data_IF_229601947665
#
_entry.id   IF_229601947665
#
_cell.length_a   1.000
_cell.length_b   1.000
_cell.length_c   1.000
_cell.angle_alpha   90.00
_cell.angle_beta   90.00
_cell.angle_gamma   90.00
#
_symmetry.space_group_name_H-M   'P 1'
#
loop_
_entity.id
_entity.type
_entity.pdbx_description
1 polymer ?
#
# COMPACT_ATOMS: atom_id res chain seq x y z
N UNK A 1 -28.89 9.74 -0.82
CA UNK A 1 -27.72 8.96 -1.13
C UNK A 1 -26.76 10.04 -0.34
N UNK A 2 -26.43 10.64 0.74
CA UNK A 2 -25.16 11.65 1.49
C UNK A 2 -24.11 11.90 0.98
N UNK A 3 -23.04 12.71 -0.11
CA UNK A 3 -22.16 13.09 0.05
C UNK A 3 -21.28 12.05 1.14
N UNK A 4 -21.55 11.99 2.08
CA UNK A 4 -20.71 10.98 3.13
C UNK A 4 -20.40 9.92 3.19
N UNK A 5 -21.36 9.11 2.44
CA UNK A 5 -21.17 7.76 2.13
C UNK A 5 -20.66 7.53 1.16
N UNK A 6 -20.60 8.65 0.00
CA UNK A 6 -19.38 8.22 -1.04
C UNK A 6 -17.98 9.09 -0.98
N UNK A 7 -17.99 10.41 0.25
CA UNK A 7 -16.68 10.02 0.37
C UNK A 7 -16.25 9.10 1.38
N UNK A 8 -16.97 8.51 2.87
CA UNK A 8 -16.47 7.11 3.43
C UNK A 8 -16.32 6.08 1.99
N UNK A 9 -16.64 5.89 1.56
CA UNK A 9 -16.43 4.99 0.32
C UNK A 9 -15.49 5.06 -0.23
N UNK A 10 -14.69 6.61 -0.89
CA UNK A 10 -13.50 7.22 -1.39
C UNK A 10 -12.51 6.91 -0.76
N UNK A 11 -13.17 7.68 0.77
CA UNK A 11 -11.58 7.36 1.95
C UNK A 11 -11.04 5.85 1.85
N UNK A 12 -12.16 4.93 1.89
CA UNK A 12 -11.77 3.16 2.22
C UNK A 12 -11.32 2.90 0.96
N UNK A 13 -11.30 3.53 -0.48
CA UNK A 13 -10.91 2.92 -1.47
C UNK A 13 -9.61 3.76 -2.26
N UNK A 14 -9.36 5.09 -1.17
CA UNK A 14 -8.05 6.19 -1.84
C UNK A 14 -7.00 5.83 -0.47
N UNK A 15 -7.50 5.39 0.85
CA UNK A 15 -7.05 5.41 1.99
C UNK A 15 -6.19 4.11 2.10
N UNK A 16 -4.80 4.24 3.36
CA UNK A 16 -4.38 3.09 3.75
C UNK A 16 -4.37 3.09 5.07
N UNK A 17 -5.75 2.00 5.42
CA UNK A 17 -5.44 1.59 6.95
C UNK A 17 -4.32 0.47 7.53
N UNK A 18 -3.76 1.17 8.51
CA UNK A 18 -2.45 -0.23 9.64
C UNK A 18 -3.76 -0.24 11.07
N UNK A 19 -3.48 -1.82 11.47
CA UNK A 19 -4.47 -2.01 12.55
C UNK A 19 -3.64 -2.75 13.56
N UNK A 20 -3.32 -1.58 14.84
CA UNK A 20 -2.46 -2.79 15.86
C UNK A 20 -3.29 -2.94 16.49
N UNK A 21 -3.20 -3.84 17.93
CA UNK A 21 -3.93 -3.66 19.13
C UNK A 21 -3.77 -2.49 19.98
N UNK A 22 -3.07 -1.59 19.83
CA UNK A 22 -2.58 -0.20 20.15
C UNK A 22 -3.45 0.83 19.53
N UNK A 23 -3.44 1.02 18.28
CA UNK A 23 -3.52 2.06 17.49
C UNK A 23 -3.81 1.97 16.12
N UNK A 24 -5.40 2.69 15.33
CA UNK A 24 -5.54 2.58 14.26
C UNK A 24 -4.78 3.72 13.43
N UNK A 25 -4.11 3.66 12.43
CA UNK A 25 -3.43 4.54 11.44
C UNK A 25 -4.09 4.76 10.06
N UNK A 26 -4.73 6.06 9.83
CA UNK A 26 -5.60 6.00 8.40
C UNK A 26 -4.82 7.18 7.52
N UNK A 27 -4.38 6.37 6.66
CA UNK A 27 -3.75 7.68 5.61
C UNK A 27 -4.52 7.99 4.44
N UNK A 28 -4.73 9.19 4.49
CA UNK A 28 -5.65 9.77 3.57
C UNK A 28 -5.28 11.52 2.83
N UNK A 29 -5.47 11.76 1.70
CA UNK A 29 -5.14 13.20 0.99
C UNK A 29 -5.83 14.00 0.93
N UNK A 30 -5.69 14.99 1.47
CA UNK A 30 -6.82 16.41 1.15
C UNK A 30 -5.93 17.41 1.17
N UNK A 31 -6.84 18.10 -0.23
CA UNK A 31 -5.80 19.46 -0.98
C UNK A 31 -4.29 19.84 -1.02
N UNK A 32 -3.92 18.29 -1.83
CA UNK A 32 -2.39 18.03 -2.25
C UNK A 32 -1.85 17.24 -1.05
N UNK A 33 -2.15 17.53 0.02
CA UNK A 33 -1.29 17.25 1.43
C UNK A 33 -2.00 15.56 1.94
N UNK A 34 -1.02 14.56 2.31
CA UNK A 34 -1.25 13.49 2.94
C UNK A 34 -0.94 14.04 4.47
N UNK A 35 -2.21 13.43 4.68
CA UNK A 35 -2.19 13.27 6.22
C UNK A 35 -2.24 11.62 7.30
N UNK A 36 -1.61 12.03 8.07
CA UNK A 36 -1.67 10.79 8.82
C UNK A 36 -2.90 10.81 9.97
N UNK A 37 -3.07 9.85 10.45
CA UNK A 37 -4.23 10.21 11.91
C UNK A 37 -4.37 8.93 12.22
N UNK A 38 -4.12 8.74 13.80
CA UNK A 38 -3.68 8.15 14.63
C UNK A 38 -5.46 7.78 15.75
N UNK A 39 -5.93 6.24 15.54
CA UNK A 39 -7.30 6.37 16.50
C UNK A 39 -6.86 5.48 17.54
N UNK A 40 -7.05 5.68 18.80
CA UNK A 40 -6.78 4.66 19.97
C UNK A 40 -8.58 3.50 18.86
N UNK A 41 -8.24 2.39 19.26
CA UNK A 41 -9.27 1.26 18.81
C UNK A 41 -10.28 1.21 20.12
N UNK A 42 -9.83 1.29 21.18
CA UNK A 42 -10.98 1.69 22.61
C UNK A 42 -11.58 2.62 22.76
N UNK A 43 -11.40 4.14 22.44
CA UNK A 43 -11.91 5.16 22.37
C UNK A 43 -13.02 5.26 21.50
N UNK A 44 -12.03 5.11 20.09
CA UNK A 44 -12.58 5.70 18.84
C UNK A 44 -12.19 7.23 18.77
N UNK A 45 -11.52 7.80 19.42
CA UNK A 45 -10.73 9.00 19.73
C UNK A 45 -9.64 9.47 18.63
N UNK A 46 -9.30 10.72 18.21
CA UNK A 46 -8.21 10.42 17.57
C UNK A 46 -6.51 10.83 18.63
N UNK A 47 -6.15 10.12 18.26
CA UNK A 47 -4.51 10.57 19.62
C UNK A 47 -3.96 11.51 19.01
N UNK A 48 -3.77 11.14 17.66
CA UNK A 48 -2.63 12.04 16.83
C UNK A 48 -2.90 12.25 15.05
N UNK A 49 -2.68 13.72 14.95
CA UNK A 49 -2.48 14.32 13.57
C UNK A 49 -1.75 14.72 13.12
N UNK A 50 -0.75 14.24 11.79
CA UNK A 50 -0.06 14.79 11.32
C UNK A 50 0.15 15.02 9.93
N UNK A 51 1.14 15.99 9.18
CA UNK A 51 1.38 16.24 7.96
C UNK A 51 2.35 15.05 7.91
N UNK A 52 2.47 14.22 6.35
CA UNK A 52 3.37 13.20 6.07
C UNK A 52 3.66 13.77 5.06
N UNK A 53 3.34 14.60 4.50
CA UNK A 53 4.36 15.42 3.00
C UNK A 53 2.82 16.15 2.51
N UNK A 54 3.42 16.79 0.76
CA UNK A 54 2.93 17.88 0.13
C UNK A 54 2.84 17.59 -1.42
N UNK A 55 2.78 17.85 -2.30
CA UNK A 55 2.91 17.73 -3.70
C UNK A 55 1.69 16.19 -4.32
N UNK A 56 1.15 15.73 -3.42
CA UNK A 56 0.18 14.84 -4.62
C UNK A 56 -0.54 15.39 -4.83
N UNK A 57 -1.45 14.40 -5.59
CA UNK A 57 -2.77 14.61 -6.35
C UNK A 57 -3.92 14.62 -5.63
N UNK A 58 -4.53 15.70 -5.64
CA UNK A 58 -6.20 15.77 -5.14
C UNK A 58 -6.64 14.34 -5.50
N UNK A 59 -7.10 13.44 -4.05
CA UNK A 59 -7.82 12.80 -3.95
C UNK A 59 -6.78 11.23 -4.67
N UNK A 60 -5.62 11.69 -4.43
CA UNK A 60 -4.82 10.18 -4.72
C UNK A 60 -5.09 9.24 -3.64
N UNK A 61 -4.88 7.92 -3.92
CA UNK A 61 -4.58 6.35 -3.34
C UNK A 61 -3.31 6.84 -2.58
N UNK A 62 -3.56 6.24 -1.11
CA UNK A 62 -2.32 6.45 -0.71
C UNK A 62 -2.42 4.65 -0.31
N UNK A 63 -0.67 3.94 -0.02
CA UNK A 63 -0.11 2.54 0.42
C UNK A 63 0.68 3.20 1.54
N UNK A 64 0.06 2.49 2.97
CA UNK A 64 1.18 2.64 3.90
C UNK A 64 1.70 1.74 4.02
N UNK A 65 2.69 1.36 4.66
CA UNK A 65 3.62 0.10 5.01
C UNK A 65 4.27 0.75 6.26
N UNK A 66 4.00 -0.37 7.27
CA UNK A 66 4.83 -0.62 8.32
C UNK A 66 5.57 -2.00 8.58
N UNK A 67 6.61 -2.43 8.96
CA UNK A 67 7.45 -3.26 9.44
C UNK A 67 8.81 -2.58 10.58
N UNK A 68 8.51 -3.74 11.07
CA UNK A 68 9.54 -3.86 12.01
C UNK A 68 10.54 -5.06 12.30
N UNK A 69 11.89 -5.23 12.15
CA UNK A 69 12.95 -5.76 11.90
C UNK A 69 13.47 -6.18 13.31
N UNK A 70 12.47 -6.64 14.12
CA UNK A 70 12.88 -7.69 15.42
C UNK A 70 13.92 -6.72 16.80
N UNK A 71 14.12 -5.57 16.37
CA UNK A 71 15.17 -5.35 17.60
C UNK A 71 13.89 -4.77 18.55
N UNK A 72 12.55 -5.56 18.77
CA UNK A 72 11.99 -5.42 19.79
C UNK A 72 10.90 -6.55 19.56
N UNK A 73 11.18 -7.96 18.73
CA UNK A 73 10.23 -9.25 18.88
C UNK A 73 11.06 -10.22 18.76
N UNK A 74 11.71 -10.20 20.22
CA UNK A 74 12.48 -12.07 20.56
C UNK A 74 11.39 -12.64 19.32
N UNK A 75 12.60 -14.02 18.75
CA UNK A 75 11.62 -14.69 18.25
C UNK A 75 11.36 -15.22 16.89
N UNK A 76 12.29 -14.64 15.50
CA UNK A 76 12.73 -15.61 14.63
C UNK A 76 13.46 -15.78 14.58
N UNK A 77 13.77 -17.10 13.94
CA UNK A 77 15.11 -17.83 13.84
C UNK A 77 16.08 -17.43 12.37
N UNK A 78 17.14 -16.41 13.15
CA UNK A 78 18.26 -16.62 12.94
C UNK A 78 19.07 -16.71 11.32
N UNK A 79 18.44 -16.87 10.29
CA UNK A 79 18.80 -17.13 8.91
C UNK A 79 18.26 -15.28 8.12
N UNK A 80 17.34 -14.53 8.32
CA UNK A 80 17.75 -13.01 7.64
C UNK A 80 18.40 -12.23 8.12
N UNK A 81 19.96 -12.53 7.75
CA UNK A 81 21.16 -11.57 7.67
C UNK A 81 21.07 -10.56 6.34
N UNK A 82 21.54 -9.60 6.84
CA UNK A 82 21.82 -8.70 6.30
C UNK A 82 20.96 -7.70 4.98
N UNK A 83 20.10 -7.11 5.35
CA UNK A 83 19.09 -5.81 4.25
C UNK A 83 18.51 -4.87 4.83
N UNK A 84 17.97 -5.27 6.04
CA UNK A 84 16.76 -4.29 6.85
C UNK A 84 16.96 -3.88 8.22
N UNK A 85 17.50 -3.42 8.56
CA UNK A 85 17.41 -3.07 10.09
C UNK A 85 16.59 -1.59 10.32
N UNK A 86 15.68 -1.82 11.63
CA UNK A 86 14.92 -1.32 12.42
C UNK A 86 13.50 -0.89 12.06
N UNK A 87 12.67 -0.18 13.25
CA UNK A 87 11.37 0.10 12.51
C UNK A 87 11.29 1.08 10.99
N UNK A 88 10.53 0.46 10.18
CA UNK A 88 10.38 1.80 9.20
C UNK A 88 9.03 1.62 8.42
N UNK A 89 8.64 3.02 8.83
CA UNK A 89 7.47 3.43 8.10
C UNK A 89 7.39 4.26 7.27
N UNK A 90 6.10 3.55 6.01
CA UNK A 90 6.71 4.31 4.49
C UNK A 90 4.94 4.73 4.31
N UNK A 91 5.30 5.81 3.25
CA UNK A 91 3.53 6.11 2.78
C UNK A 91 4.42 6.70 1.58
N UNK A 92 3.10 5.87 0.26
CA UNK A 92 3.66 6.52 -1.14
C UNK A 92 1.98 6.81 -1.77
N UNK A 93 2.06 7.81 -2.66
CA UNK A 93 0.99 8.43 -3.13
C UNK A 93 1.59 9.00 -4.29
N UNK A 94 0.78 9.46 -5.40
CA UNK A 94 0.80 9.93 -6.58
C UNK A 94 1.29 11.57 -6.76
N UNK A 95 1.79 11.97 -7.68
CA UNK A 95 1.72 13.37 -7.98
C UNK A 95 0.84 13.58 -8.93
N UNK A 96 0.78 15.25 -9.29
CA UNK A 96 -0.63 15.67 -10.33
C UNK A 96 0.69 15.20 -11.89
N UNK A 97 1.73 14.45 -11.95
CA UNK A 97 2.27 14.23 -13.01
C UNK A 97 2.09 12.42 -13.17
N UNK A 98 1.72 12.50 -12.35
CA UNK A 98 0.94 10.95 -12.27
C UNK A 98 2.41 9.66 -12.12
N UNK A 99 3.56 10.40 -11.48
CA UNK A 99 4.62 9.68 -10.63
C UNK A 99 4.47 9.42 -9.26
N UNK A 100 5.22 8.38 -8.79
CA UNK A 100 4.82 7.79 -7.44
C UNK A 100 5.94 8.83 -6.56
N UNK A 101 5.41 9.75 -5.23
CA UNK A 101 5.96 10.15 -4.71
C UNK A 101 5.70 9.46 -3.06
N UNK A 102 6.97 9.30 -2.07
CA UNK A 102 7.23 8.67 -0.77
C UNK A 102 7.78 9.55 0.07
N UNK A 103 6.82 8.82 1.33
CA UNK A 103 7.43 9.56 2.51
C UNK A 103 7.92 8.31 3.65
N UNK A 104 8.93 8.55 4.67
CA UNK A 104 9.89 7.83 5.42
C UNK A 104 9.57 8.44 6.98
N UNK A 105 8.85 8.04 7.64
CA UNK A 105 9.11 8.25 9.09
C UNK A 105 10.60 8.39 9.61
N UNK A 106 11.06 9.19 10.21
CA UNK A 106 12.17 9.35 10.60
C UNK A 106 12.36 9.34 12.38
N UNK A 107 12.43 7.80 12.96
CA UNK A 107 12.58 7.87 14.29
C UNK A 107 14.47 8.03 15.00
N UNK A 108 14.94 8.43 13.97
CA UNK A 108 16.21 8.83 14.62
C UNK A 108 16.85 10.32 14.67
N UNK A 109 15.69 10.98 13.99
CA UNK A 109 16.23 12.61 14.33
C UNK A 109 15.02 13.03 15.29
N UNK A 110 13.96 13.61 14.74
CA UNK A 110 13.09 14.09 15.25
C UNK A 110 11.35 13.53 15.61
N UNK A 111 11.27 12.31 15.48
CA UNK A 111 10.02 11.62 14.84
C UNK A 111 9.10 12.03 13.95
N UNK A 112 9.25 12.12 13.05
CA UNK A 112 9.01 13.00 11.75
C UNK A 112 8.47 12.39 10.51
N UNK A 113 7.81 12.71 9.94
CA UNK A 113 7.64 12.65 7.96
C UNK A 113 8.72 13.16 7.55
N UNK A 114 9.35 12.66 6.66
CA UNK A 114 9.78 13.10 5.72
C UNK A 114 9.93 12.60 4.35
N UNK A 115 10.66 13.21 3.20
CA UNK A 115 10.72 13.27 1.73
C UNK A 115 11.17 11.63 1.42
N UNK A 116 10.81 10.92 0.98
CA UNK A 116 12.07 10.02 0.95
C UNK A 116 12.10 9.65 -0.97
N UNK A 117 13.38 10.63 -1.11
CA UNK A 117 14.00 10.81 -2.23
C UNK A 117 14.81 9.76 -3.20
N UNK A 118 15.61 9.14 -1.73
CA UNK A 118 16.50 8.03 -2.30
C UNK A 118 15.78 7.02 -3.20
N UNK A 119 17.06 6.25 -3.96
CA UNK A 119 17.22 5.20 -5.06
C UNK A 119 16.38 6.11 -6.47
N UNK A 120 15.15 5.46 -7.24
CA UNK A 120 14.73 5.47 -8.12
C UNK A 120 13.20 5.68 -8.18
N UNK A 121 12.51 5.50 -6.89
CA UNK A 121 11.00 5.19 -6.62
C UNK A 121 10.50 6.66 -7.62
N UNK A 122 10.65 7.84 -7.26
CA UNK A 122 10.02 9.41 -7.40
C UNK A 122 9.91 9.39 -9.47
N UNK A 123 10.63 8.15 -9.87
CA UNK A 123 10.98 7.97 -11.27
C UNK A 123 9.92 6.88 -11.98
N UNK A 124 8.54 6.22 -11.08
CA UNK A 124 7.68 5.41 -11.63
C UNK A 124 6.81 6.09 -11.79
N UNK A 125 6.31 6.44 -13.29
CA UNK A 125 5.06 6.93 -13.41
C UNK A 125 4.21 5.39 -14.09
N UNK A 126 2.62 5.81 -13.30
CA UNK A 126 1.51 5.37 -13.31
C UNK A 126 0.33 6.07 -14.15
N UNK A 127 -0.35 4.57 -14.23
CA UNK A 127 -1.76 5.20 -15.22
C UNK A 127 -2.44 6.69 -14.11
N UNK A 128 -3.16 7.23 -14.86
CA UNK A 128 -3.94 8.66 -14.17
C UNK A 128 -4.34 7.97 -12.93
N UNK A 129 -5.65 7.00 -13.25
CA UNK A 129 -6.37 6.25 -12.51
C UNK A 129 -5.71 4.95 -11.70
N UNK A 130 -4.62 4.85 -11.29
CA UNK A 130 -4.32 3.48 -10.57
C UNK A 130 -4.34 3.69 -9.56
N UNK A 131 -5.38 2.73 -8.66
CA UNK A 131 -4.85 2.25 -7.31
C UNK A 131 -3.14 2.24 -6.56
N UNK A 132 -3.40 2.05 -5.35
CA UNK A 132 -1.92 1.82 -4.65
C UNK A 132 -2.19 1.07 -3.74
N UNK A 133 -1.39 0.13 -3.69
CA UNK A 133 -1.27 -0.68 -2.24
C UNK A 133 0.15 -1.18 -2.05
N UNK A 134 0.47 -1.67 -0.90
CA UNK A 134 1.45 -1.69 -0.42
C UNK A 134 2.12 -3.12 0.06
N UNK A 135 2.84 -4.16 0.17
CA UNK A 135 2.78 -5.15 0.89
C UNK A 135 4.03 -5.35 1.09
N UNK A 136 4.50 -6.35 2.61
CA UNK A 136 5.93 -6.92 2.76
C UNK A 136 6.09 -8.15 2.54
N UNK A 137 6.97 -9.06 2.46
CA UNK A 137 6.93 -10.19 2.32
C UNK A 137 9.00 -10.91 2.24
N UNK A 138 8.99 -11.67 2.34
CA UNK A 138 10.43 -11.93 2.86
C UNK A 138 11.57 -11.77 1.53
N UNK A 139 11.54 -11.18 0.14
CA UNK A 139 11.64 -10.89 -0.87
C UNK A 139 12.04 -9.04 -1.10
N UNK A 140 11.38 -8.39 0.14
CA UNK A 140 11.10 -6.96 0.30
C UNK A 140 9.96 -6.22 0.20
N UNK A 141 10.06 -5.23 -0.03
CA UNK A 141 8.99 -4.10 0.13
C UNK A 141 8.15 -4.23 -1.47
N UNK A 142 6.88 -4.32 -1.60
CA UNK A 142 6.65 -4.56 -2.66
C UNK A 142 5.23 -2.83 -3.09
N UNK A 143 5.47 -2.26 -4.11
CA UNK A 143 4.61 -1.60 -4.15
C UNK A 143 3.97 -1.55 -5.80
N UNK A 144 2.42 -1.99 -5.69
CA UNK A 144 1.49 -2.35 -6.64
C UNK A 144 0.77 -0.97 -7.14
N UNK A 145 0.71 -1.50 -8.48
CA UNK A 145 0.06 -0.20 -9.04
C UNK A 145 -0.69 -0.33 -10.45
N UNK A 146 -1.32 0.46 -11.13
CA UNK A 146 -1.52 0.43 -12.84
C UNK A 146 -0.16 0.81 -13.10
N UNK A 147 0.70 0.60 -14.35
CA UNK A 147 1.46 1.33 -15.15
C UNK A 147 0.71 2.29 -16.26
N UNK A 148 1.09 2.73 -16.75
CA UNK A 148 0.45 4.13 -18.08
C UNK A 148 -0.34 3.06 -19.36
N UNK A 149 0.29 1.79 -19.71
CA UNK A 149 -1.09 1.21 -20.39
C UNK A 149 -2.01 0.54 -19.62
N UNK A 150 -2.26 0.28 -18.63
CA UNK A 150 -3.46 -0.28 -17.70
C UNK A 150 -2.73 -1.54 -17.44
N UNK A 151 -2.19 -1.95 -17.35
CA UNK A 151 -1.25 -3.40 -17.45
C UNK A 151 -1.22 -3.22 -15.31
N UNK A 152 -1.51 -3.59 -14.67
CA UNK A 152 -1.33 -4.68 -13.30
C UNK A 152 0.51 -5.25 -12.91
N UNK A 153 1.22 -3.63 -12.06
CA UNK A 153 2.92 -4.05 -12.03
C UNK A 153 2.83 -3.64 -10.76
N UNK A 154 4.64 -4.44 -10.32
CA UNK A 154 4.68 -3.76 -8.70
C UNK A 154 5.96 -3.04 -8.80
N UNK A 155 6.74 -2.20 -8.33
CA UNK A 155 7.64 -2.13 -7.91
C UNK A 155 8.62 -2.80 -6.63
N UNK A 156 9.36 -3.30 -6.78
CA UNK A 156 9.95 -4.46 -6.03
C UNK A 156 11.01 -3.33 -4.97
N UNK A 157 11.65 -3.26 -3.79
CA UNK A 157 12.46 -2.78 -3.01
C UNK A 157 12.92 -4.15 -2.14
N UNK A 158 13.97 -4.86 -2.73
CA UNK A 158 14.64 -6.23 -1.82
C UNK A 158 15.46 -5.88 -0.57
N UNK A 159 16.03 -4.80 -0.75
CA UNK A 159 17.05 -4.12 0.32
C UNK A 159 17.34 -2.67 -0.27
N UNK A 160 18.05 -2.03 0.97
CA UNK A 160 18.41 -0.58 0.30
C UNK A 160 17.80 0.14 -0.12
N UNK A 161 17.63 1.06 -1.22
CA UNK A 161 17.13 1.89 -1.58
C UNK A 161 16.61 2.24 -2.84
N UNK A 162 16.98 0.66 -3.93
CA UNK A 162 16.65 1.01 -5.78
C UNK A 162 15.35 0.25 -5.49
N UNK A 163 14.48 0.39 -6.55
CA UNK A 163 13.52 -0.34 -6.83
C UNK A 163 13.33 -0.76 -7.96
N UNK A 164 13.31 -1.90 -8.29
CA UNK A 164 12.97 -2.48 -9.28
C UNK A 164 11.38 -2.63 -10.06
N UNK A 165 11.40 -2.70 -11.43
CA UNK A 165 9.83 -3.28 -11.41
C UNK A 165 9.42 -4.41 -12.44
N UNK A 166 8.80 -5.26 -11.71
CA UNK A 166 7.79 -6.13 -11.91
C UNK A 166 7.87 -6.41 -13.81
N UNK A 167 7.58 -7.95 -14.03
CA UNK A 167 6.87 -7.65 -15.14
C UNK A 167 5.65 -7.02 -15.13
N UNK A 168 4.45 -7.38 -16.35
CA UNK A 168 3.14 -6.92 -16.31
C UNK A 168 2.59 -8.03 -15.86
N UNK A 169 1.69 -7.98 -14.83
CA UNK A 169 1.02 -8.81 -14.40
C UNK A 169 0.05 -9.67 -15.41
N UNK A 170 0.14 -11.05 -15.56
CA UNK A 170 -1.64 -11.67 -16.81
C UNK A 170 -2.48 -11.52 -16.04
N UNK A 171 -2.97 -10.09 -15.36
CA UNK A 171 -4.34 -9.91 -14.78
C UNK A 171 -5.20 -9.08 -15.74
N UNK A 172 -6.69 -8.87 -15.77
CA UNK A 172 -7.48 -8.26 -16.76
C UNK A 172 -8.05 -7.49 -15.92
N UNK A 173 -7.25 -6.32 -15.34
CA UNK A 173 -7.76 -5.53 -14.19
C UNK A 173 -8.17 -4.49 -15.20
N UNK A 174 -9.56 -4.19 -14.21
CA UNK A 174 -10.41 -2.65 -14.84
C UNK A 174 -9.22 -1.44 -14.73
N UNK A 175 -9.45 -0.65 -15.53
CA UNK A 175 -9.11 0.75 -15.43
C UNK A 175 -9.50 1.06 -14.46
N UNK A 176 -8.66 2.07 -12.80
CA UNK A 176 -9.17 2.65 -11.88
C UNK A 176 -9.73 1.66 -10.95
N UNK A 177 -9.28 0.30 -10.86
CA UNK A 177 -9.82 -0.50 -9.86
C UNK A 177 -8.61 0.14 -8.85
N UNK A 178 -9.48 -0.08 -7.59
CA UNK A 178 -9.16 -0.16 -6.49
C UNK A 178 -7.95 -1.44 -6.30
N UNK A 179 -6.96 -0.52 -5.48
CA UNK A 179 -5.99 -2.30 -5.07
C UNK A 179 -5.86 -2.04 -3.93
N UNK A 180 -5.60 -3.15 -2.97
CA UNK A 180 -5.64 -3.69 -1.69
C UNK A 180 -4.80 -5.18 -1.87
N UNK A 181 -3.52 -5.33 -0.64
CA UNK A 181 -2.73 -6.14 -0.34
C UNK A 181 -3.43 -6.98 0.78
N UNK A 182 -3.79 -8.30 0.70
CA UNK A 182 -3.28 -9.42 2.39
C UNK A 182 -1.70 -10.14 1.83
N UNK A 183 -1.22 -9.70 2.73
CA UNK A 183 -0.08 -10.46 3.95
C UNK A 183 0.10 -11.93 4.88
N UNK A 184 0.04 -12.97 4.44
CA UNK A 184 -0.05 -14.13 5.19
C UNK A 184 1.38 -14.77 5.52
N UNK A 185 1.54 -15.43 5.90
CA UNK A 185 2.41 -16.98 6.04
C UNK A 185 3.32 -17.41 5.00
N UNK A 186 2.15 -17.57 4.06
CA UNK A 186 2.48 -17.96 2.82
C UNK A 186 2.79 -17.61 1.67
N UNK A 187 2.14 -16.45 1.51
CA UNK A 187 2.40 -15.47 0.36
C UNK A 187 1.81 -14.18 0.56
N UNK A 188 1.69 -13.26 -0.63
CA UNK A 188 1.07 -12.03 -0.91
C UNK A 188 -0.23 -12.11 -1.88
N UNK A 189 -1.27 -11.65 -1.47
CA UNK A 189 -2.69 -11.70 -2.56
C UNK A 189 -2.75 -9.84 -2.36
N UNK A 190 -2.71 -9.82 -3.95
CA UNK A 190 -3.38 -8.78 -4.38
C UNK A 190 -5.06 -8.87 -4.69
N UNK A 191 -5.69 -7.90 -4.51
CA UNK A 191 -7.10 -8.21 -4.98
C UNK A 191 -7.40 -6.88 -5.90
N UNK A 192 -8.29 -6.67 -7.24
CA UNK A 192 -8.85 -5.91 -7.73
C UNK A 192 -10.32 -6.48 -8.64
N UNK A 193 -10.89 -5.37 -8.87
CA UNK A 193 -11.72 -5.72 -10.12
C UNK A 193 -11.06 -6.13 -11.76
N UNK A 194 -11.54 -7.05 -12.24
CA UNK A 194 -11.61 -7.33 -13.12
C UNK A 194 -12.33 -6.75 -14.23
N UNK A 195 -12.13 -6.70 -15.80
CA UNK A 195 -13.01 -6.06 -16.71
C UNK A 195 -14.00 -6.70 -16.49
N UNK A 196 -14.45 -7.92 -16.28
CA UNK A 196 -16.00 -8.53 -15.98
C UNK A 196 -16.41 -7.59 -14.72
N UNK A 197 -16.01 -6.81 -14.22
CA UNK A 197 -16.65 -6.15 -12.60
C UNK A 197 -16.54 -7.28 -11.26
N UNK A 198 -15.92 -8.30 -11.43
CA UNK A 198 -15.66 -9.29 -10.69
C UNK A 198 -14.50 -8.91 -9.62
N UNK A 199 -14.84 -9.50 -8.33
CA UNK A 199 -13.59 -9.63 -7.39
C UNK A 199 -12.81 -10.52 -7.91
N UNK A 200 -11.52 -10.46 -8.39
CA UNK A 200 -9.97 -11.11 -8.64
C UNK A 200 -9.35 -10.83 -7.78
N UNK A 201 -8.27 -11.71 -7.26
CA UNK A 201 -7.17 -11.84 -7.16
C UNK A 201 -6.15 -12.28 -7.85
N UNK A 202 -4.55 -11.77 -7.56
CA UNK A 202 -3.40 -12.11 -8.01
C UNK A 202 -2.41 -12.62 -6.67
N UNK A 203 -2.07 -14.03 -6.58
CA UNK A 203 -1.62 -14.70 -5.50
C UNK A 203 0.01 -14.64 -5.37
N UNK A 204 1.13 -14.80 -4.66
CA UNK A 204 2.50 -14.68 -4.92
C UNK A 204 2.34 -16.18 -3.24
N UNK A 205 3.16 -17.00 -3.28
CA UNK A 205 3.26 -18.01 -2.86
C UNK A 205 4.89 -17.79 -2.17
N UNK A 206 5.13 -17.82 -0.96
CA UNK A 206 6.65 -18.01 -0.49
C UNK A 206 7.44 -18.57 -1.25
N UNK A 207 7.04 -19.83 -0.90
CA UNK A 207 8.09 -20.87 -1.56
C UNK A 207 7.89 -20.92 -3.36
N UNK A 208 6.89 -20.12 -3.90
CA UNK A 208 6.67 -20.25 -4.91
C UNK A 208 7.18 -19.10 -6.02
N UNK A 209 7.32 -18.27 -5.75
CA UNK A 209 7.80 -17.01 -5.64
C UNK A 209 7.58 -16.07 -7.21
N UNK A 210 6.33 -17.18 -7.16
CA UNK A 210 5.67 -16.42 -8.50
C UNK A 210 4.38 -15.89 -9.20
N UNK A 211 4.22 -15.15 -9.46
CA UNK A 211 2.56 -14.11 -9.34
C UNK A 211 1.67 -15.48 -10.91
N UNK A 212 0.36 -15.37 -9.54
CA UNK A 212 -0.67 -16.57 -10.19
C UNK A 212 -2.15 -16.16 -10.32
N UNK A 213 -2.46 -16.10 -11.02
CA UNK A 213 -4.13 -15.42 -11.68
C UNK A 213 -4.60 -16.55 -10.51
N UNK A 214 -5.45 -16.16 -8.97
CA UNK A 214 -6.46 -16.99 -8.00
C UNK A 214 -7.18 -17.05 -8.74
N UNK A 215 -8.46 -18.13 -8.36
CA UNK A 215 -9.64 -18.14 -8.58
C UNK A 215 -10.61 -16.76 -8.34
N UNK A 216 -11.91 -16.64 -8.98
CA UNK A 216 -12.08 -15.33 -8.87
C UNK A 216 -12.75 -15.85 -7.40
N UNK A 217 -13.11 -14.65 -6.60
CA UNK A 217 -13.70 -14.99 -5.54
C UNK A 217 -15.22 -15.01 -6.20
N UNK A 218 -16.18 -16.10 -5.51
CA UNK A 218 -17.18 -15.85 -6.00
C UNK A 218 -18.52 -14.57 -5.60
N UNK A 219 -18.55 -13.81 -5.77
CA UNK A 219 -19.17 -12.44 -5.69
C UNK A 219 -20.80 -12.99 -4.42
N UNK A 220 -20.12 -12.63 -4.01
CA UNK A 220 -21.47 -12.66 -2.76
C UNK A 220 -22.61 -12.05 -3.35
N UNK A 221 -23.51 -12.16 -4.18
CA UNK A 221 -24.99 -12.60 -4.66
C UNK A 221 -25.87 -13.10 -4.02
N UNK A 222 -25.61 -13.54 -2.81
CA UNK A 222 -26.72 -13.72 -2.01
C UNK A 222 -26.49 -13.11 -0.44
N UNK A 223 -26.27 -12.03 0.18
CA UNK A 223 -27.18 -11.12 1.19
C UNK A 223 -28.62 -10.69 1.07
N UNK A 224 -29.31 -11.36 0.63
CA UNK A 224 -30.63 -10.75 0.47
C UNK A 224 -31.41 -10.96 1.87
N UNK A 225 -32.02 -9.41 2.32
CA UNK A 225 -33.06 -9.32 3.45
C UNK A 225 -32.19 -9.34 4.60
#
# INVERSE_FOLDING_TARGET
>A
MGDDLQRIAYCLSACSTFVTEMATHLIYTNDGTITEEVWDPASGETIKQDEVGDGVKDGAPAAYVWYSNGQGAEDFDDDFDEGIGGEERMVFSITPENKIIAFKYDYEEEDVWIDYTAGNVGTISVHPQSGLSAAINPDGLYLFFMNPSGGLQAAVRPGGEDWTLTNVFPAEAKIGTPLTTSVSSEGVSLFYFGVDDTLHHLYRGHKSGSWEVGAAVPTISECAI
#
